data_IF_623838602176
#
_entry.id   IF_623838602176
#
_cell.length_a   1.000
_cell.length_b   1.000
_cell.length_c   1.000
_cell.angle_alpha   90.00
_cell.angle_beta   90.00
_cell.angle_gamma   90.00
#
_symmetry.space_group_name_H-M   'P 1'
#
loop_
_entity.id
_entity.type
_entity.pdbx_description
1 polymer ?
#
# COMPACT_ATOMS: atom_id res chain seq x y z
N UNK A 1 -4.21 -28.45 5.44
CA UNK A 1 -2.90 -27.59 5.20
C UNK A 1 -4.18 -26.00 4.67
N UNK A 2 -3.30 -25.36 5.49
CA UNK A 2 -3.89 -23.78 5.21
C UNK A 2 -3.21 -22.60 4.54
N UNK A 3 -3.31 -21.48 4.23
CA UNK A 3 -2.42 -20.43 2.94
C UNK A 3 -2.58 -19.94 4.63
N UNK A 4 -0.48 -19.98 4.66
CA UNK A 4 -0.23 -18.20 6.05
C UNK A 4 -0.41 -16.89 5.62
N UNK A 5 -0.74 -16.30 4.58
CA UNK A 5 -1.11 -15.50 3.66
C UNK A 5 -2.43 -15.26 3.67
N UNK A 6 -3.20 -16.02 3.78
CA UNK A 6 -4.96 -15.74 4.14
C UNK A 6 -5.23 -17.76 4.79
N UNK A 7 -5.39 -17.75 5.77
CA UNK A 7 -5.94 -18.85 6.59
C UNK A 7 -7.67 -19.61 5.72
N UNK A 8 -8.04 -18.33 5.57
CA UNK A 8 -9.63 -19.11 5.12
C UNK A 8 -9.22 -19.84 3.65
N UNK A 9 -7.72 -19.50 2.87
CA UNK A 9 -7.67 -20.51 1.72
C UNK A 9 -6.98 -21.94 2.16
N UNK A 10 -7.57 -23.15 1.28
CA UNK A 10 -6.70 -23.92 1.28
C UNK A 10 -4.92 -23.83 0.07
N UNK A 11 -4.37 -24.79 0.65
CA UNK A 11 -2.81 -24.49 0.18
C UNK A 11 -2.68 -25.93 0.32
N UNK A 12 -1.83 -26.41 -1.13
CA UNK A 12 -1.47 -27.83 -1.03
C UNK A 12 -0.21 -27.60 -1.10
N UNK A 13 0.86 -27.21 0.16
CA UNK A 13 1.89 -27.67 0.72
C UNK A 13 2.93 -28.85 -0.34
N UNK A 14 1.94 -30.06 -0.89
CA UNK A 14 2.97 -30.62 -1.92
C UNK A 14 3.38 -30.29 -2.94
N UNK A 15 3.18 -29.41 -3.29
CA UNK A 15 4.30 -27.85 -3.95
C UNK A 15 5.63 -27.78 -3.33
N UNK A 16 6.45 -26.97 -4.21
CA UNK A 16 7.33 -26.31 -3.41
C UNK A 16 7.15 -24.92 -3.37
N UNK A 17 5.65 -24.00 -4.01
CA UNK A 17 5.34 -22.77 -3.68
C UNK A 17 5.51 -22.64 -2.56
N UNK A 18 6.06 -21.71 -1.58
CA UNK A 18 5.96 -21.12 -0.30
C UNK A 18 4.60 -20.42 0.28
N UNK A 19 4.29 -19.49 -0.65
CA UNK A 19 2.99 -19.19 -0.88
C UNK A 19 2.26 -19.14 -1.40
N UNK A 20 1.71 -20.34 -1.72
CA UNK A 20 0.54 -20.72 -2.03
C UNK A 20 -0.70 -20.13 -3.27
N UNK A 21 0.27 -19.82 -3.84
CA UNK A 21 -0.12 -18.86 -5.10
C UNK A 21 1.08 -17.99 -5.64
N UNK A 22 1.79 -18.85 -6.76
CA UNK A 22 2.21 -18.29 -8.06
C UNK A 22 1.12 -17.77 -8.76
N UNK A 23 1.77 -16.08 -9.22
CA UNK A 23 1.12 -15.73 -10.30
C UNK A 23 1.95 -15.48 -11.66
N UNK A 24 1.78 -16.84 -12.17
CA UNK A 24 2.47 -17.14 -13.41
C UNK A 24 1.81 -16.36 -14.62
N UNK A 25 1.01 -15.53 -14.94
CA UNK A 25 0.29 -15.00 -15.83
C UNK A 25 0.68 -13.55 -15.73
N UNK A 26 1.16 -12.92 -14.74
CA UNK A 26 1.97 -11.91 -14.00
C UNK A 26 3.02 -11.73 -15.05
N UNK A 27 4.21 -12.86 -14.70
CA UNK A 27 5.72 -13.16 -14.65
C UNK A 27 5.09 -13.19 -16.16
N UNK A 28 4.96 -14.11 -17.21
CA UNK A 28 4.29 -14.15 -18.62
C UNK A 28 4.24 -12.91 -19.39
N UNK A 29 2.97 -11.84 -18.65
CA UNK A 29 2.50 -10.69 -19.35
C UNK A 29 4.27 -9.73 -19.22
N UNK A 30 4.74 -9.97 -18.19
CA UNK A 30 5.90 -8.81 -17.53
C UNK A 30 6.58 -9.21 -18.39
N UNK A 31 7.32 -10.32 -18.61
CA UNK A 31 8.03 -10.87 -19.55
C UNK A 31 8.04 -10.92 -20.67
N UNK A 32 7.03 -10.51 -21.48
CA UNK A 32 6.17 -10.76 -22.81
C UNK A 32 7.41 -9.61 -23.59
N UNK A 33 7.74 -9.71 -24.78
CA UNK A 33 8.72 -8.97 -25.39
C UNK A 33 7.90 -7.37 -25.62
N UNK A 34 6.80 -7.30 -26.14
CA UNK A 34 5.68 -6.13 -25.89
C UNK A 34 5.42 -5.49 -24.51
N UNK A 35 5.30 -6.01 -23.42
CA UNK A 35 5.24 -5.10 -22.48
C UNK A 35 6.93 -4.98 -21.45
N UNK A 36 8.31 -4.96 -22.08
CA UNK A 36 9.15 -4.66 -21.64
C UNK A 36 9.85 -3.66 -22.81
N UNK A 37 9.24 -3.99 -24.29
CA UNK A 37 8.95 -2.74 -24.94
C UNK A 37 8.55 -1.28 -24.41
N UNK A 38 7.14 -1.74 -24.11
CA UNK A 38 6.07 -0.95 -24.16
C UNK A 38 6.73 -0.18 -22.48
N UNK A 39 7.06 -0.62 -21.52
CA UNK A 39 7.63 -0.48 -19.96
C UNK A 39 9.30 0.30 -20.39
N UNK A 40 9.36 0.18 -21.42
CA UNK A 40 11.17 0.73 -21.52
C UNK A 40 11.97 -0.23 -20.45
N UNK A 41 11.61 -1.09 -20.91
CA UNK A 41 13.36 -2.46 -19.77
C UNK A 41 14.51 -2.32 -20.30
N UNK A 42 15.10 -1.75 -19.62
CA UNK A 42 16.76 -1.88 -19.99
C UNK A 42 17.11 -2.97 -19.81
N UNK A 43 17.75 -3.96 -21.36
CA UNK A 43 18.03 -4.73 -21.81
C UNK A 43 19.09 -6.28 -20.74
N UNK A 44 19.97 -5.27 -20.02
CA UNK A 44 19.76 -5.41 -18.22
C UNK A 44 19.57 -6.12 -17.41
N UNK A 45 18.80 -5.46 -17.39
CA UNK A 45 17.44 -6.59 -16.47
C UNK A 45 17.25 -7.80 -16.96
N UNK A 46 17.12 -8.75 -16.15
CA UNK A 46 16.61 -10.11 -16.40
C UNK A 46 15.15 -10.52 -16.68
N UNK A 47 15.01 -11.42 -16.71
CA UNK A 47 13.61 -11.75 -16.70
C UNK A 47 13.06 -11.50 -15.48
N UNK A 48 11.93 -10.58 -15.02
CA UNK A 48 10.98 -10.56 -14.30
C UNK A 48 11.11 -11.88 -13.47
N UNK A 49 11.18 -11.63 -12.12
CA UNK A 49 10.74 -12.71 -10.99
C UNK A 49 10.03 -11.97 -10.05
N UNK A 50 9.08 -12.29 -9.14
CA UNK A 50 8.24 -12.47 -7.91
C UNK A 50 9.10 -11.40 -6.85
N UNK A 51 9.69 -12.45 -6.63
CA UNK A 51 10.90 -12.25 -5.83
C UNK A 51 11.95 -12.59 -5.51
N UNK A 52 13.15 -11.41 -5.50
CA UNK A 52 14.62 -11.66 -5.73
C UNK A 52 15.34 -12.74 -4.35
N UNK A 53 15.04 -13.94 -4.71
CA UNK A 53 15.51 -14.32 -3.37
C UNK A 53 17.09 -14.50 -2.87
N UNK A 54 17.71 -14.25 -3.91
CA UNK A 54 19.42 -13.60 -3.57
C UNK A 54 19.35 -12.25 -2.76
N UNK A 55 18.49 -11.32 -3.11
CA UNK A 55 18.42 -10.13 -1.82
C UNK A 55 17.45 -10.88 -0.33
N UNK A 56 16.65 -11.44 -0.78
CA UNK A 56 15.91 -12.01 0.31
C UNK A 56 16.94 -12.87 1.12
N UNK A 57 17.64 -13.67 0.63
CA UNK A 57 18.52 -14.28 1.45
C UNK A 57 19.41 -13.36 2.15
N UNK A 58 20.32 -12.67 1.48
CA UNK A 58 20.97 -11.58 2.03
C UNK A 58 20.75 -10.71 3.09
N UNK A 59 19.55 -10.03 3.09
CA UNK A 59 18.66 -9.68 4.18
C UNK A 59 18.59 -10.17 5.21
N UNK A 60 17.86 -11.36 5.35
CA UNK A 60 18.19 -12.16 6.20
C UNK A 60 19.13 -12.95 7.11
N UNK A 61 20.47 -12.64 6.29
CA UNK A 61 21.80 -13.04 6.51
C UNK A 61 22.53 -11.42 7.52
N UNK A 62 22.23 -10.49 6.90
CA UNK A 62 23.03 -9.31 7.42
C UNK A 62 21.92 -9.37 8.69
N UNK A 63 21.23 -9.99 9.65
CA UNK A 63 20.15 -9.95 10.49
C UNK A 63 19.02 -8.69 10.45
N UNK A 64 18.76 -8.37 9.47
CA UNK A 64 18.30 -6.97 9.13
C UNK A 64 16.14 -7.66 9.55
N UNK A 65 15.79 -8.45 9.23
CA UNK A 65 15.06 -9.13 9.87
C UNK A 65 14.66 -9.37 11.38
N UNK A 66 16.07 -8.77 12.22
CA UNK A 66 15.74 -8.69 13.64
C UNK A 66 15.59 -7.27 14.10
N UNK A 67 15.78 -6.05 13.14
CA UNK A 67 15.99 -5.02 13.41
C UNK A 67 14.48 -4.05 14.30
N UNK A 68 13.97 -3.57 14.21
CA UNK A 68 12.87 -2.71 14.35
C UNK A 68 12.82 -1.43 14.29
N UNK A 69 11.92 -0.82 13.49
CA UNK A 69 11.78 0.51 13.00
C UNK A 69 10.46 1.35 13.98
N UNK A 70 9.98 0.95 14.69
CA UNK A 70 9.10 1.82 15.64
C UNK A 70 9.59 2.64 16.15
N UNK A 71 10.70 3.33 16.61
CA UNK A 71 11.60 3.99 17.25
C UNK A 71 11.59 5.32 15.99
N UNK A 72 11.42 5.08 14.54
CA UNK A 72 11.36 6.23 13.81
C UNK A 72 9.79 6.45 13.25
N UNK A 73 9.08 5.38 13.95
CA UNK A 73 7.55 5.82 13.90
C UNK A 73 6.98 6.69 14.98
N UNK A 74 7.54 6.68 16.23
CA UNK A 74 7.13 7.10 17.06
C UNK A 74 8.06 8.65 16.79
N UNK A 75 9.29 9.13 15.96
CA UNK A 75 9.66 10.00 16.19
C UNK A 75 8.88 10.70 14.35
N UNK A 76 8.63 10.15 13.76
CA UNK A 76 7.70 10.75 12.68
C UNK A 76 6.10 11.31 13.23
N UNK A 77 5.53 10.42 14.23
CA UNK A 77 4.46 10.89 14.79
C UNK A 77 4.42 11.78 15.61
N UNK A 78 5.57 11.68 16.63
CA UNK A 78 6.01 13.12 17.30
C UNK A 78 6.03 14.50 16.66
N UNK A 79 6.72 14.60 14.88
CA UNK A 79 6.68 15.50 14.32
C UNK A 79 5.55 16.09 13.49
N UNK A 80 4.44 14.98 13.95
CA UNK A 80 3.26 15.43 13.22
C UNK A 80 3.02 14.42 11.62
N UNK A 81 3.86 13.86 11.67
CA UNK A 81 3.37 13.00 10.63
C UNK A 81 2.40 11.65 10.55
N UNK A 82 1.70 11.80 9.85
CA UNK A 82 0.04 10.86 9.74
C UNK A 82 1.14 9.05 9.66
N UNK A 83 0.10 8.59 10.63
CA UNK A 83 0.84 6.76 10.49
C UNK A 83 -0.41 6.86 10.68
N UNK A 84 -0.96 5.53 9.65
CA UNK A 84 -2.09 4.64 9.56
C UNK A 84 -1.05 3.12 9.73
N UNK A 85 -1.73 2.34 10.25
CA UNK A 85 -1.44 0.68 10.33
C UNK A 85 -2.77 0.00 10.08
N UNK A 86 -2.64 -0.99 9.06
CA UNK A 86 -3.83 -1.54 8.80
C UNK A 86 -3.43 -3.14 8.70
N UNK A 87 -4.27 -3.97 8.96
CA UNK A 87 -4.03 -5.61 8.81
C UNK A 87 -5.20 -6.17 8.90
N UNK A 88 -4.97 -7.48 8.01
CA UNK A 88 -5.96 -8.15 7.97
C UNK A 88 -6.25 -8.97 8.88
N UNK A 89 -7.19 -9.92 8.84
CA UNK A 89 -7.13 -10.48 10.33
C UNK A 89 -7.40 -12.03 10.05
N UNK A 90 -7.30 -12.61 8.93
CA UNK A 90 -6.99 -14.02 8.55
C UNK A 90 -4.97 -14.06 8.09
N UNK A 91 -4.62 -12.96 8.42
CA UNK A 91 -3.14 -12.74 8.09
C UNK A 91 -2.26 -13.59 9.19
N UNK A 92 -1.63 -14.80 9.09
CA UNK A 92 -0.80 -15.43 9.76
C UNK A 92 0.69 -15.22 9.84
N UNK A 93 1.50 -14.53 8.52
CA UNK A 93 2.78 -13.99 8.48
C UNK A 93 2.55 -12.67 9.07
N UNK A 94 1.92 -12.01 8.97
CA UNK A 94 2.02 -10.59 10.00
C UNK A 94 0.73 -9.70 10.05
N UNK A 95 0.16 -11.06 11.59
CA UNK A 95 -0.36 -10.88 11.90
C UNK A 95 -1.28 -9.47 12.66
N UNK A 96 -2.54 -9.51 12.65
CA UNK A 96 -3.05 -7.97 13.17
C UNK A 96 -3.18 -7.73 14.32
N UNK A 97 -2.42 -8.98 15.51
CA UNK A 97 -2.67 -9.16 16.70
C UNK A 97 -0.73 -8.61 17.47
N UNK A 98 -0.29 -8.80 16.89
CA UNK A 98 0.94 -8.32 16.72
C UNK A 98 1.52 -6.75 15.94
N UNK A 99 1.02 -6.98 15.16
CA UNK A 99 0.34 -5.31 14.39
C UNK A 99 -0.04 -4.32 15.77
N UNK A 100 -1.25 -4.84 16.33
CA UNK A 100 -2.04 -4.15 17.74
C UNK A 100 -1.18 -4.30 18.21
N UNK A 101 -0.84 -5.54 19.15
CA UNK A 101 0.16 -5.02 20.37
C UNK A 101 1.50 -4.06 20.05
N UNK A 102 2.42 -3.92 18.76
CA UNK A 102 3.50 -2.81 18.92
C UNK A 102 2.80 -1.60 18.95
N UNK A 103 1.37 -1.56 18.33
CA UNK A 103 1.04 -0.02 18.32
C UNK A 103 0.90 0.27 19.60
N UNK A 104 0.59 -0.48 20.15
CA UNK A 104 -0.02 -0.18 21.80
C UNK A 104 1.08 0.21 22.80
N UNK A 105 2.30 -0.51 22.71
CA UNK A 105 3.67 -0.50 23.18
C UNK A 105 4.14 0.75 22.71
N UNK A 106 4.27 1.12 21.69
CA UNK A 106 5.01 2.36 21.01
C UNK A 106 5.39 3.44 21.94
N UNK A 107 6.12 3.74 22.35
CA UNK A 107 6.53 4.99 23.44
C UNK A 107 6.89 6.49 22.24
N UNK A 108 5.73 6.81 22.24
CA UNK A 108 5.70 8.38 22.03
C UNK A 108 4.46 9.39 22.30
N UNK A 109 4.72 10.43 22.40
CA UNK A 109 4.04 11.62 23.18
C UNK A 109 2.54 11.02 23.01
N UNK A 110 1.70 10.34 22.30
CA UNK A 110 0.57 10.13 22.61
C UNK A 110 0.64 9.15 22.47
N UNK A 111 0.88 8.16 23.31
CA UNK A 111 0.91 6.93 24.20
C UNK A 111 -0.54 7.06 24.46
N UNK A 112 -0.49 7.75 26.15
CA UNK A 112 -1.97 7.54 26.73
C UNK A 112 -3.08 7.57 26.31
N UNK A 113 -3.07 8.76 25.19
CA UNK A 113 -4.15 9.01 24.69
C UNK A 113 -4.69 8.33 23.49
N UNK A 114 -3.72 7.51 22.82
CA UNK A 114 -4.58 5.96 22.29
C UNK A 114 -4.70 5.18 22.70
N UNK A 115 -3.57 4.76 23.88
CA UNK A 115 -4.42 3.77 24.26
C UNK A 115 -5.61 3.76 25.56
N UNK A 116 -5.69 4.95 25.54
CA UNK A 116 -7.30 5.17 25.98
C UNK A 116 -8.41 5.52 25.19
N UNK A 117 -8.23 5.70 24.00
CA UNK A 117 -9.06 5.87 22.65
C UNK A 117 -10.26 4.84 22.66
N UNK A 118 -11.28 4.78 22.84
CA UNK A 118 -12.20 3.33 22.21
C UNK A 118 -12.11 3.30 20.88
N UNK A 119 -11.74 1.48 20.39
CA UNK A 119 -12.41 0.77 19.60
C UNK A 119 -13.28 0.97 19.22
N UNK A 120 -13.64 1.84 17.79
CA UNK A 120 -14.98 1.99 16.66
C UNK A 120 -14.73 1.11 15.71
N UNK A 121 -16.08 0.79 15.50
CA UNK A 121 -16.39 -0.04 13.60
C UNK A 121 -15.61 0.59 12.76
N UNK A 122 -14.63 0.16 12.14
CA UNK A 122 -14.68 1.07 11.16
C UNK A 122 -15.62 0.40 9.98
N UNK A 123 -16.23 1.15 9.33
CA UNK A 123 -16.85 1.39 7.90
C UNK A 123 -16.63 2.08 6.92
N UNK A 124 -16.33 1.44 5.87
CA UNK A 124 -16.05 1.37 4.80
C UNK A 124 -17.06 1.64 3.48
N UNK A 125 -17.18 2.31 2.86
CA UNK A 125 -17.84 2.31 1.63
C UNK A 125 -17.14 1.95 0.26
N UNK A 126 -18.17 1.03 -0.60
CA UNK A 126 -17.61 0.34 -2.01
C UNK A 126 -18.18 1.92 -3.11
N UNK A 127 -17.06 2.67 -3.64
CA UNK A 127 -17.35 3.84 -4.26
C UNK A 127 -18.29 3.43 -5.94
N UNK A 128 -18.18 2.05 -5.59
CA UNK A 128 -19.09 1.54 -6.84
C UNK A 128 -20.76 1.44 -6.50
N UNK A 129 -20.96 0.88 -5.16
CA UNK A 129 -22.15 1.00 -4.83
C UNK A 129 -22.74 2.43 -4.02
N UNK A 130 -24.15 2.43 -4.00
CA UNK A 130 -24.97 3.63 -3.53
C UNK A 130 -24.29 4.03 -1.77
N UNK A 131 -24.51 5.54 -1.84
CA UNK A 131 -24.11 5.68 -0.41
C UNK A 131 -24.55 4.87 1.06
N UNK A 132 -25.89 4.73 0.81
CA UNK A 132 -26.19 4.12 1.67
C UNK A 132 -25.58 2.13 2.06
N UNK A 133 -24.78 1.81 1.13
CA UNK A 133 -24.31 0.78 1.34
C UNK A 133 -22.97 0.37 2.06
N UNK A 134 -23.05 0.98 3.78
CA UNK A 134 -21.85 0.68 4.44
C UNK A 134 -21.25 -0.58 4.60
N UNK A 135 -20.33 -0.86 4.70
CA UNK A 135 -19.51 -2.02 4.85
C UNK A 135 -18.96 -1.95 6.61
N UNK A 136 -19.29 -2.94 7.18
CA UNK A 136 -18.57 -3.13 8.28
C UNK A 136 -17.21 -3.87 7.92
N UNK A 137 -16.19 -3.30 8.00
CA UNK A 137 -15.14 -3.31 7.29
C UNK A 137 -14.41 -3.90 8.44
N UNK A 138 -14.50 -3.37 9.59
CA UNK A 138 -13.76 -3.88 10.90
C UNK A 138 -13.47 -3.21 11.97
N UNK A 139 -12.00 -2.70 12.42
CA UNK A 139 -12.18 -2.09 13.69
C UNK A 139 -10.82 -0.96 13.93
N UNK A 140 -11.25 -0.06 13.96
CA UNK A 140 -10.78 0.97 13.88
C UNK A 140 -10.07 1.62 15.81
N UNK A 141 -9.19 2.16 16.22
CA UNK A 141 -8.50 2.78 16.99
C UNK A 141 -7.86 4.28 16.76
N UNK A 142 -8.27 5.04 16.94
CA UNK A 142 -7.00 6.34 16.44
C UNK A 142 -6.99 7.09 17.66
N UNK A 143 -6.22 7.92 17.45
CA UNK A 143 -5.84 9.37 18.48
C UNK A 143 -4.84 9.89 17.37
N UNK A 144 -5.24 11.54 17.61
CA UNK A 144 -4.64 12.43 16.86
C UNK A 144 -3.78 12.14 15.50
N UNK A 145 -2.95 12.10 15.38
CA UNK A 145 -2.11 11.44 13.86
C UNK A 145 -1.97 10.24 13.61
N UNK A 146 -2.38 9.21 14.43
CA UNK A 146 -2.18 7.94 14.62
C UNK A 146 -3.82 6.69 14.54
N UNK A 147 -3.43 6.01 13.57
CA UNK A 147 -4.65 4.75 13.61
C UNK A 147 -4.09 3.49 13.33
N UNK A 148 -4.86 2.78 13.86
CA UNK A 148 -4.71 1.08 13.80
C UNK A 148 -6.25 0.76 12.87
N UNK A 149 -6.07 -0.07 11.73
CA UNK A 149 -7.61 -0.45 11.67
C UNK A 149 -7.04 -2.36 11.45
N UNK A 150 -8.10 -2.95 11.89
CA UNK A 150 -8.14 -4.40 11.98
C UNK A 150 -8.79 -4.24 10.83
N UNK A 151 -8.83 -5.20 9.62
CA UNK A 151 -9.64 -5.21 8.68
C UNK A 151 -10.49 -6.87 8.73
N UNK A 152 -11.60 -6.33 8.35
CA UNK A 152 -12.43 -8.09 8.56
C UNK A 152 -12.30 -8.48 6.73
N UNK A 153 -12.07 -9.80 6.60
CA UNK A 153 -11.98 -10.88 5.63
C UNK A 153 -11.13 -10.60 4.91
N UNK A 154 -10.06 -10.11 5.65
CA UNK A 154 -8.82 -10.23 4.48
C UNK A 154 -7.50 -11.12 5.11
N UNK A 155 -6.37 -11.30 4.54
CA UNK A 155 -4.88 -12.24 4.51
C UNK A 155 -4.45 -10.93 5.01
N UNK A 156 -3.38 -10.97 4.34
CA UNK A 156 -2.00 -10.73 4.23
C UNK A 156 -2.17 -9.73 2.99
N UNK A 157 -2.47 -9.69 1.45
CA UNK A 157 -2.64 -8.86 0.42
C UNK A 157 -4.18 -8.08 0.86
N UNK A 158 -4.48 -6.83 1.67
CA UNK A 158 -5.48 -6.58 2.49
C UNK A 158 -5.80 -6.22 0.85
N UNK A 159 -5.07 -4.97 -0.18
CA UNK A 159 -5.91 -4.21 -1.00
C UNK A 159 -6.60 -5.40 -2.63
N UNK A 160 -5.89 -6.65 -2.69
CA UNK A 160 -6.59 -8.00 -3.17
C UNK A 160 -7.54 -8.46 -2.45
N UNK A 161 -7.69 -8.77 -1.18
CA UNK A 161 -8.69 -9.41 -0.34
C UNK A 161 -10.19 -8.95 -0.33
N UNK A 162 -10.12 -7.42 0.23
CA UNK A 162 -10.83 -6.22 0.12
C UNK A 162 -10.51 -4.95 -0.48
N UNK A 163 -10.89 -4.87 -1.83
CA UNK A 163 -10.10 -3.85 -2.66
C UNK A 163 -10.97 -2.57 -2.47
N UNK A 164 -12.35 -2.75 -2.59
CA UNK A 164 -13.08 -1.39 -2.37
C UNK A 164 -12.37 -0.77 -0.65
N UNK A 165 -12.50 -1.79 0.43
CA UNK A 165 -12.31 -1.25 1.83
C UNK A 165 -10.64 -0.80 2.01
N UNK A 166 -9.99 -1.33 0.92
CA UNK A 166 -8.79 -0.55 1.14
C UNK A 166 -8.62 0.85 0.29
N UNK A 167 -9.02 1.24 -0.86
CA UNK A 167 -9.39 2.09 -1.44
C UNK A 167 -10.13 3.25 -0.93
N UNK A 168 -10.88 2.25 -0.17
CA UNK A 168 -11.54 3.64 0.72
C UNK A 168 -10.62 3.92 2.34
N UNK A 169 -10.48 3.35 2.64
CA UNK A 169 -9.14 3.20 3.82
C UNK A 169 -7.97 4.48 3.47
N UNK A 170 -7.16 4.06 2.71
CA UNK A 170 -6.31 5.16 1.94
C UNK A 170 -6.91 6.56 1.53
N UNK A 171 -8.30 6.62 1.23
CA UNK A 171 -8.92 7.86 1.14
C UNK A 171 -9.69 8.55 2.38
N UNK A 172 -10.10 7.46 3.37
CA UNK A 172 -10.27 8.51 4.63
C UNK A 172 -9.32 8.37 5.76
N UNK A 173 -8.22 7.93 5.49
CA UNK A 173 -7.58 7.62 6.76
C UNK A 173 -5.75 8.22 6.93
N UNK A 174 -5.19 8.32 5.84
CA UNK A 174 -4.00 9.97 6.01
C UNK A 174 -4.14 10.55 4.80
N UNK A 175 -4.37 10.36 3.31
CA UNK A 175 -4.22 10.54 2.11
C UNK A 175 -4.98 12.50 2.15
N UNK A 176 -6.53 11.82 3.03
CA UNK A 176 -7.38 13.30 3.19
C UNK A 176 -7.66 13.70 4.78
N UNK A 177 -7.01 13.38 5.18
CA UNK A 177 -6.85 13.66 6.77
C UNK A 177 -6.92 14.70 7.66
N UNK A 178 -8.33 15.51 7.13
CA UNK A 178 -8.43 16.96 8.03
C UNK A 178 -9.70 16.01 8.93
N UNK A 179 -9.04 15.75 10.57
CA UNK A 179 -9.95 15.10 11.77
C UNK A 179 -10.95 16.01 12.29
N UNK A 180 -10.73 17.85 11.78
CA UNK A 180 -12.35 18.17 12.49
C UNK A 180 -13.20 17.79 10.82
N UNK A 181 -12.73 17.21 9.71
CA UNK A 181 -14.09 18.09 8.82
C UNK A 181 -15.23 16.26 9.35
N UNK A 182 -14.77 15.63 9.15
CA UNK A 182 -15.24 14.08 9.25
C UNK A 182 -16.27 13.99 10.64
N UNK A 183 -15.44 13.94 11.47
CA UNK A 183 -16.61 13.99 13.00
C UNK A 183 -17.89 15.13 12.52
N UNK A 184 -17.11 16.49 11.99
CA UNK A 184 -18.06 17.48 12.02
C UNK A 184 -19.16 17.11 10.95
N UNK A 185 -19.57 16.52 9.79
CA UNK A 185 -19.64 16.00 9.04
C UNK A 185 -20.65 14.63 9.36
N UNK A 186 -20.08 14.05 10.09
CA UNK A 186 -20.80 12.39 11.23
C UNK A 186 -21.99 13.36 12.16
N UNK A 187 -21.62 14.14 12.71
CA UNK A 187 -22.34 15.00 13.31
C UNK A 187 -23.73 15.85 13.16
N UNK A 188 -22.99 16.45 11.96
CA UNK A 188 -23.98 16.94 10.89
C UNK A 188 -24.89 16.43 10.32
N UNK A 189 -24.74 14.64 9.79
CA UNK A 189 -25.47 14.13 9.18
C UNK A 189 -26.21 13.18 10.62
N UNK A 190 -25.97 13.15 11.92
CA UNK A 190 -26.74 12.94 12.73
C UNK A 190 -27.61 13.21 13.53
N UNK A 191 -27.41 14.79 13.53
CA UNK A 191 -28.52 16.42 13.44
C UNK A 191 -29.01 16.43 12.43
N UNK A 192 -28.88 16.23 11.31
CA UNK A 192 -29.93 16.42 10.16
C UNK A 192 -30.78 15.23 10.36
N UNK A 193 -30.55 13.71 10.60
CA UNK A 193 -31.68 12.52 10.88
C UNK A 193 -32.08 12.76 11.82
N UNK A 194 -31.22 13.74 13.01
CA UNK A 194 -32.66 13.67 13.91
C UNK A 194 -33.70 15.43 13.57
N UNK A 195 -33.01 16.12 12.98
CA UNK A 195 -33.69 17.81 12.48
C UNK A 195 -34.62 17.61 11.25
N UNK A 196 -34.96 16.08 10.58
CA UNK A 196 -35.36 15.79 9.15
C UNK A 196 -36.37 15.14 9.91
N UNK A 197 -37.12 14.96 11.07
CA UNK A 197 -38.24 14.75 11.84
C UNK A 197 -39.43 15.69 11.73
N UNK A 198 -39.01 16.50 11.08
CA UNK A 198 -40.04 18.08 10.78
C UNK A 198 -39.38 18.68 9.72
N UNK A 199 -39.38 18.76 8.49
CA UNK A 199 -40.38 19.78 7.85
C UNK A 199 -40.42 19.39 6.47
N UNK A 200 -41.46 19.20 6.19
CA UNK A 200 -41.64 19.20 4.50
C UNK A 200 -41.50 20.16 3.45
N UNK A 201 -41.55 19.56 2.35
CA UNK A 201 -41.48 20.02 0.73
C UNK A 201 -41.32 21.97 0.47
N UNK A 202 -40.51 21.83 -0.66
CA UNK A 202 -40.78 22.60 -1.39
C UNK A 202 -39.16 22.21 -2.59
N UNK A 203 -39.90 22.05 -3.95
CA UNK A 203 -39.35 21.76 -5.00
C UNK A 203 -39.28 23.05 -5.80
N UNK A 204 -38.12 23.37 -6.80
CA UNK A 204 -38.12 24.68 -7.85
C UNK A 204 -36.83 23.48 -8.79
N UNK A 205 -37.09 23.66 -9.66
CA UNK A 205 -36.66 23.05 -10.98
C UNK A 205 -36.10 24.44 -11.83
N UNK A 206 -34.83 24.53 -11.90
CA UNK A 206 -34.41 25.93 -12.91
C UNK A 206 -33.28 25.57 -13.61
N UNK A 207 -33.78 25.14 -15.05
CA UNK A 207 -32.48 24.37 -15.97
C UNK A 207 -31.65 26.04 -16.10
N UNK A 208 -30.66 25.94 -16.54
CA UNK A 208 -29.42 26.63 -17.19
C UNK A 208 -28.97 26.09 -18.17
N UNK A 209 -28.67 25.74 -19.40
CA UNK A 209 -28.06 25.51 -20.42
C UNK A 209 -26.81 26.41 -20.51
N UNK A 210 -25.63 26.00 -20.30
CA UNK A 210 -24.31 26.77 -21.00
C UNK A 210 -23.93 25.17 -21.73
N UNK A 211 -23.73 25.60 -23.27
CA UNK A 211 -22.75 24.60 -24.18
C UNK A 211 -21.37 25.10 -23.97
N UNK A 212 -20.40 23.96 -23.36
CA UNK A 212 -19.42 23.86 -24.15
C UNK A 212 -19.40 23.23 -25.10
N UNK A 213 -17.99 23.91 -26.17
CA UNK A 213 -17.37 23.19 -27.05
C UNK A 213 -16.72 22.67 -26.70
N UNK A 214 -16.55 21.01 -27.23
CA UNK A 214 -15.74 19.55 -26.89
C UNK A 214 -14.72 20.17 -28.07
N UNK A 215 -13.75 20.58 -27.99
CA UNK A 215 -12.06 20.26 -28.75
C UNK A 215 -11.97 19.03 -28.38
N UNK A 216 -11.50 18.11 -29.86
CA UNK A 216 -11.22 17.01 -29.25
C UNK A 216 -9.67 17.17 -29.36
N UNK A 217 -9.18 16.69 -27.71
CA UNK A 217 -8.24 16.28 -28.02
C UNK A 217 -7.60 15.30 -28.83
N UNK A 218 -6.48 15.75 -29.72
CA UNK A 218 -6.11 14.02 -30.38
C UNK A 218 -5.31 13.68 -30.16
N UNK A 219 -5.92 12.31 -29.78
CA UNK A 219 -5.28 11.18 -28.66
C UNK A 219 -3.99 10.90 -30.30
N UNK A 220 -2.75 10.94 -29.19
CA UNK A 220 -0.84 10.36 -30.03
C UNK A 220 -1.41 8.91 -29.78
N UNK A 221 -2.03 8.61 -31.54
CA UNK A 221 -2.05 7.21 -31.66
C UNK A 221 -0.46 7.00 -31.99
N UNK A 222 0.33 6.39 -31.20
CA UNK A 222 0.97 5.11 -31.12
C UNK A 222 1.45 4.24 -29.76
N UNK A 223 1.76 3.68 -29.19
CA UNK A 223 2.02 2.53 -28.65
C UNK A 223 1.15 1.29 -28.42
N UNK A 224 0.86 0.29 -29.55
CA UNK A 224 0.70 -1.16 -29.30
C UNK A 224 -1.14 -1.59 -28.39
N UNK A 225 -1.89 -0.87 -29.15
CA UNK A 225 -3.15 -1.63 -28.53
C UNK A 225 -3.47 -0.97 -27.45
N UNK A 226 -5.20 -0.95 -27.13
CA UNK A 226 -5.68 -0.56 -25.63
C UNK A 226 -5.73 -1.59 -25.32
N UNK A 227 -5.21 -2.66 -25.18
CA UNK A 227 -5.38 -4.72 -24.60
C UNK A 227 -4.31 -4.19 -23.50
N UNK A 228 -3.13 -3.77 -23.58
CA UNK A 228 -1.91 -3.21 -22.72
C UNK A 228 -1.87 -2.71 -22.47
N UNK A 229 -2.61 -1.46 -22.32
CA UNK A 229 -2.62 -0.45 -21.28
C UNK A 229 -3.55 -0.52 -20.47
N UNK A 230 -3.28 -0.41 -18.98
CA UNK A 230 -3.95 -0.23 -17.49
C UNK A 230 -4.78 0.61 -17.58
N UNK A 231 -5.92 0.48 -18.82
CA UNK A 231 -6.81 1.52 -19.11
C UNK A 231 -6.13 2.74 -19.29
N UNK A 232 -7.32 4.01 -19.56
CA UNK A 232 -6.68 5.04 -19.91
C UNK A 232 -6.13 6.47 -19.41
N UNK A 233 -5.54 6.12 -17.76
CA UNK A 233 -5.01 7.14 -17.12
C UNK A 233 -3.65 6.77 -17.63
N UNK A 234 -3.11 8.49 -17.57
CA UNK A 234 -1.93 8.76 -18.12
C UNK A 234 -0.54 8.19 -16.94
N UNK A 235 0.22 7.29 -17.81
CA UNK A 235 1.23 6.77 -17.02
C UNK A 235 2.54 6.56 -17.68
N UNK A 236 3.57 6.39 -17.11
CA UNK A 236 4.90 6.35 -17.56
C UNK A 236 5.98 5.12 -16.42
N UNK A 237 6.63 4.34 -17.52
CA UNK A 237 7.32 3.42 -16.59
C UNK A 237 9.09 3.84 -17.16
N UNK A 238 9.92 3.27 -15.86
CA UNK A 238 11.37 3.67 -16.60
C UNK A 238 12.12 4.17 -15.04
N UNK A 239 13.28 4.39 -15.10
CA UNK A 239 14.67 4.39 -14.92
C UNK A 239 14.81 5.94 -13.86
N UNK A 240 15.22 6.10 -12.66
CA UNK A 240 15.69 6.52 -12.22
C UNK A 240 17.29 6.21 -11.64
N UNK A 241 18.12 7.40 -12.31
CA UNK A 241 19.59 6.19 -12.02
C UNK A 241 19.97 7.41 -10.55
N UNK A 242 20.37 6.53 -9.64
CA UNK A 242 20.76 6.84 -7.90
C UNK A 242 22.49 7.44 -8.16
N UNK A 243 22.33 8.91 -8.45
CA UNK A 243 24.05 9.45 -7.50
C UNK A 243 24.83 9.25 -6.46
N UNK A 244 24.01 8.37 -5.62
CA UNK A 244 24.67 7.70 -4.00
C UNK A 244 25.56 6.36 -4.65
N UNK A 245 25.20 5.86 -5.91
CA UNK A 245 25.32 4.37 -6.24
C UNK A 245 26.17 4.91 -7.77
N UNK A 246 27.24 3.83 -8.18
CA UNK A 246 28.27 3.55 -9.26
C UNK A 246 26.98 3.79 -10.50
N UNK A 247 26.28 2.44 -10.69
CA UNK A 247 25.35 2.47 -11.95
C UNK A 247 23.83 2.28 -11.71
N UNK A 248 23.82 1.87 -10.34
CA UNK A 248 22.16 1.66 -9.78
C UNK A 248 21.06 2.37 -10.71
N UNK A 249 20.27 1.92 -10.81
CA UNK A 249 19.22 2.59 -11.59
C UNK A 249 17.79 2.19 -10.78
N UNK A 250 16.37 2.43 -10.23
CA UNK A 250 15.30 1.93 -9.45
C UNK A 250 14.15 2.31 -10.68
N UNK A 251 13.53 1.40 -11.31
CA UNK A 251 12.88 0.89 -12.42
C UNK A 251 11.56 1.66 -11.04
N UNK A 252 10.25 1.90 -12.12
CA UNK A 252 9.42 2.14 -11.23
C UNK A 252 7.84 2.50 -12.82
N UNK A 253 6.71 2.13 -12.10
CA UNK A 253 5.61 2.35 -12.93
C UNK A 253 4.54 3.14 -12.15
N UNK A 254 4.55 4.16 -13.24
CA UNK A 254 3.74 5.88 -12.44
C UNK A 254 2.39 5.93 -13.21
N UNK A 255 1.15 5.80 -12.41
CA UNK A 255 0.19 6.21 -12.85
C UNK A 255 -0.32 7.70 -12.11
N UNK A 256 -0.88 8.09 -12.87
CA UNK A 256 -1.22 9.55 -13.09
C UNK A 256 -2.86 9.25 -11.88
N UNK A 257 -3.69 9.92 -11.05
CA UNK A 257 -4.93 10.07 -10.73
C UNK A 257 -6.12 9.93 -11.78
N UNK A 258 -7.00 8.91 -12.00
CA UNK A 258 -8.18 9.05 -12.36
C UNK A 258 -9.29 10.55 -11.87
N UNK A 259 -9.28 11.59 -10.74
CA UNK A 259 -9.75 11.97 -10.28
C UNK A 259 -9.15 13.40 -11.04
N UNK A 260 -8.58 13.54 -10.24
CA UNK A 260 -8.05 14.84 -10.15
C UNK A 260 -6.09 15.01 -10.21
N UNK A 261 -5.57 14.57 -11.11
CA UNK A 261 -3.88 14.43 -11.27
C UNK A 261 -3.16 15.45 -10.79
N UNK A 262 -3.68 16.41 -11.14
CA UNK A 262 -3.05 18.45 -11.47
C UNK A 262 -3.47 18.54 -10.03
N UNK A 263 -4.11 18.18 -8.70
CA UNK A 263 -4.53 18.02 -7.56
C UNK A 263 -4.47 17.29 -5.99
N UNK A 264 -4.37 15.95 -6.57
CA UNK A 264 -4.57 14.62 -5.82
C UNK A 264 -2.94 14.18 -5.55
N UNK A 265 -2.72 13.41 -4.15
CA UNK A 265 -1.59 13.39 -3.54
C UNK A 265 -0.46 12.91 -4.08
N UNK A 266 0.41 12.38 -3.85
CA UNK A 266 1.85 11.76 -4.84
C UNK A 266 2.02 10.74 -3.60
N UNK A 267 1.57 9.70 -4.33
CA UNK A 267 1.60 7.95 -3.32
C UNK A 267 3.08 7.15 -3.82
N UNK A 268 3.64 7.15 -2.89
CA UNK A 268 4.84 6.05 -2.87
C UNK A 268 4.56 4.38 -2.53
N UNK A 269 4.61 3.63 -3.35
CA UNK A 269 4.06 1.89 -2.94
C UNK A 269 5.29 1.04 -2.82
N UNK A 270 5.63 0.73 -2.11
CA UNK A 270 6.49 -0.83 -1.70
C UNK A 270 6.38 -1.76 -1.19
N UNK A 271 6.76 -2.70 -1.85
CA UNK A 271 5.85 -4.28 -1.47
C UNK A 271 7.36 -4.86 -0.88
N UNK A 272 6.78 -5.90 0.26
CA UNK A 272 8.18 -6.50 0.71
C UNK A 272 9.65 -7.58 0.36
N UNK A 273 8.80 -9.09 0.83
CA UNK A 273 9.52 -9.41 0.73
C UNK A 273 11.22 -9.88 1.79
N UNK A 274 11.82 -9.82 1.97
CA UNK A 274 12.66 -8.12 1.35
C UNK A 274 12.63 -9.14 -0.71
N UNK A 275 12.53 -8.24 -1.29
CA UNK A 275 12.97 -9.07 -2.76
C UNK A 275 11.76 -8.54 -3.70
N UNK A 276 10.63 -8.28 -2.89
CA UNK A 276 9.55 -8.74 -3.84
C UNK A 276 9.11 -7.16 -4.47
N UNK A 277 8.99 -7.51 -6.03
CA UNK A 277 8.38 -6.65 -6.74
C UNK A 277 7.48 -5.91 -6.49
N UNK A 278 7.12 -4.87 -6.88
CA UNK A 278 6.49 -3.73 -6.60
C UNK A 278 5.10 -3.79 -7.42
N UNK A 279 5.73 -4.17 -9.07
CA UNK A 279 4.98 -4.46 -10.22
C UNK A 279 3.85 -5.96 -9.59
N UNK A 280 4.12 -6.95 -9.20
CA UNK A 280 3.40 -7.37 -8.54
C UNK A 280 2.01 -7.05 -7.81
N UNK A 281 2.37 -6.17 -6.93
CA UNK A 281 1.39 -5.29 -6.45
C UNK A 281 0.68 -4.85 -6.93
N UNK A 282 1.08 -4.20 -8.27
CA UNK A 282 0.37 -3.16 -9.24
C UNK A 282 -0.68 -4.44 -9.77
N UNK A 283 -0.12 -5.23 -10.53
CA UNK A 283 -1.11 -5.94 -11.02
C UNK A 283 -2.00 -6.90 -10.35
N UNK A 284 -1.69 -7.34 -8.94
CA UNK A 284 -2.61 -8.49 -8.34
C UNK A 284 -3.68 -7.89 -7.50
N UNK A 285 -3.02 -6.33 -7.10
CA UNK A 285 -4.00 -5.89 -5.39
C UNK A 285 -4.59 -4.30 -6.00
N UNK A 286 -4.12 -3.39 -5.81
CA UNK A 286 -4.03 -1.88 -5.55
C UNK A 286 -3.91 -1.02 -6.92
N UNK A 287 -3.25 -1.78 -7.64
CA UNK A 287 -3.08 -1.15 -9.73
C UNK A 287 -4.29 -0.89 -10.74
N UNK A 288 -3.78 -0.18 -11.23
CA UNK A 288 -5.12 0.14 -12.17
C UNK A 288 -5.41 -0.63 -13.13
N UNK A 289 -4.97 -2.30 -12.87
CA UNK A 289 -5.35 -3.13 -13.71
C UNK A 289 -4.69 -4.69 -13.61
N UNK A 290 -5.70 -5.83 -13.65
CA UNK A 290 -5.26 -7.11 -13.71
C UNK A 290 -5.04 -7.59 -15.12
N UNK A 291 -4.28 -8.38 -15.21
CA UNK A 291 -4.49 -9.11 -15.98
C UNK A 291 -4.80 -10.53 -16.47
N UNK A 292 -5.60 -11.03 -17.74
CA UNK A 292 -5.97 -11.89 -18.05
C UNK A 292 -5.29 -12.96 -18.47
N UNK A 293 -5.78 -14.54 -18.69
CA UNK A 293 -5.17 -15.46 -19.39
C UNK A 293 -5.20 -15.25 -20.68
N UNK A 294 -5.35 -14.13 -21.31
CA UNK A 294 -4.94 -13.69 -22.37
C UNK A 294 -4.06 -12.61 -22.71
N UNK A 295 -3.17 -12.54 -21.69
CA UNK A 295 -2.71 -11.16 -21.33
C UNK A 295 -3.02 -10.03 -21.83
N UNK A 296 -4.28 -10.29 -21.78
CA UNK A 296 -4.88 -8.31 -22.24
C UNK A 296 -5.43 -7.83 -20.80
N UNK A 297 -5.42 -6.49 -20.64
CA UNK A 297 -5.88 -5.97 -19.08
C UNK A 297 -6.93 -5.88 -19.04
N UNK A 298 -7.57 -5.59 -17.78
CA UNK A 298 -8.79 -4.93 -17.34
C UNK A 298 -8.81 -4.25 -16.41
N UNK A 299 -9.55 -2.96 -16.30
CA UNK A 299 -9.43 -1.97 -14.92
C UNK A 299 -9.92 -2.05 -13.83
N UNK A 300 -8.79 -2.05 -13.07
CA UNK A 300 -9.34 -2.48 -11.68
C UNK A 300 -10.49 -0.79 -10.99
N UNK A 301 -11.54 -1.52 -10.83
CA UNK A 301 -12.42 0.26 -10.51
C UNK A 301 -11.96 0.26 -9.13
N UNK A 302 -11.13 -0.52 -8.19
CA UNK A 302 -10.85 -0.10 -6.92
C UNK A 302 -9.32 0.08 -6.73
N UNK A 303 -8.77 0.61 -7.92
CA UNK A 303 -7.15 0.75 -7.77
C UNK A 303 -7.33 2.15 -7.09
N UNK A 304 -5.76 2.38 -5.97
CA UNK A 304 -5.18 3.44 -5.38
C UNK A 304 -5.23 4.99 -6.25
N UNK A 305 -4.70 4.35 -7.68
CA UNK A 305 -4.83 5.78 -8.65
C UNK A 305 -6.13 6.14 -8.91
N UNK A 306 -7.43 5.79 -8.48
CA UNK A 306 -8.76 6.44 -8.45
C UNK A 306 -8.52 7.35 -7.49
N UNK A 307 -7.52 8.03 -6.45
CA UNK A 307 -7.66 9.00 -6.14
C UNK A 307 -6.00 9.41 -5.33
N UNK A 308 -5.24 9.34 -6.17
CA UNK A 308 -3.68 9.57 -5.95
C UNK A 308 -2.98 9.45 -7.24
N UNK A 309 -1.97 10.24 -7.29
CA UNK A 309 -1.18 9.54 -8.43
C UNK A 309 -0.26 8.77 -7.97
N UNK A 310 0.16 7.80 -8.61
CA UNK A 310 0.48 6.09 -7.93
C UNK A 310 2.04 5.63 -8.04
N UNK A 311 2.97 6.10 -7.67
CA UNK A 311 4.40 5.29 -8.06
C UNK A 311 4.66 3.82 -7.54
N UNK A 312 4.46 2.60 -8.32
CA UNK A 312 4.92 1.10 -7.87
C UNK A 312 6.26 1.32 -8.01
N UNK A 313 7.14 1.24 -6.93
CA UNK A 313 9.17 1.09 -7.32
C UNK A 313 9.08 -0.24 -7.38
N UNK A 314 9.92 -0.82 -7.83
CA UNK A 314 10.86 -1.93 -7.45
C UNK A 314 12.15 -1.64 -6.64
N UNK A 315 12.47 -2.17 -5.68
CA UNK A 315 13.79 -1.70 -4.89
C UNK A 315 13.84 -3.45 -3.62
N UNK A 316 14.96 -3.80 -3.42
CA UNK A 316 16.14 -2.35 -3.48
C UNK A 316 16.88 -3.21 -4.96
N UNK A 317 18.18 -2.55 -5.21
CA UNK A 317 19.03 -3.04 -6.55
C UNK A 317 18.70 -4.30 -6.87
N UNK A 318 18.33 -4.49 -8.14
CA UNK A 318 18.21 -6.42 -8.68
C UNK A 318 16.92 -6.83 -8.61
N UNK A 319 15.79 -5.71 -7.51
CA UNK A 319 14.47 -6.61 -7.77
C UNK A 319 13.98 -6.36 -8.93
N UNK A 320 12.88 -6.80 -9.64
CA UNK A 320 11.94 -6.82 -10.59
C UNK A 320 12.29 -6.45 -12.01
N UNK A 321 12.47 -5.05 -12.29
CA UNK A 321 13.34 -4.44 -13.17
C UNK A 321 14.36 -3.48 -13.05
N UNK A 322 14.70 -3.02 -11.47
CA UNK A 322 15.45 -2.14 -10.73
C UNK A 322 17.42 -2.90 -11.36
N UNK A 323 18.06 -2.35 -11.15
CA UNK A 323 19.46 -2.67 -12.42
C UNK A 323 20.03 -2.10 -11.66
N UNK A 324 21.66 -2.68 -11.31
CA UNK A 324 23.11 -2.30 -10.50
C UNK A 324 23.93 -3.67 -10.58
N UNK A 325 25.59 -2.86 -10.49
CA UNK A 325 26.16 -3.76 -10.65
C UNK A 325 26.66 -4.82 -9.49
N UNK A 326 27.49 -5.56 -9.75
CA UNK A 326 27.27 -6.24 -7.97
C UNK A 326 28.15 -5.67 -6.88
N UNK A 327 28.88 -5.05 -7.20
CA UNK A 327 29.75 -4.14 -6.68
C UNK A 327 29.03 -3.02 -5.51
N UNK A 328 27.87 -2.57 -6.15
CA UNK A 328 26.88 -1.60 -5.51
C UNK A 328 25.05 -2.37 -4.62
N UNK A 329 25.86 -3.25 -4.00
CA UNK A 329 24.54 -3.99 -3.53
C UNK A 329 24.08 -3.62 -2.31
N UNK A 330 23.07 -3.69 -2.54
CA UNK A 330 22.25 -3.19 -0.72
C UNK A 330 22.06 -4.77 -0.27
N UNK A 331 22.22 -3.92 1.69
CA UNK A 331 22.63 -4.95 2.72
C UNK A 331 21.17 -4.92 3.76
N UNK A 332 21.19 -3.60 3.68
CA UNK A 332 20.32 -3.68 4.97
C UNK A 332 19.24 -2.02 4.76
N UNK A 333 18.03 -1.94 5.64
CA UNK A 333 17.60 -0.77 5.59
C UNK A 333 18.42 0.62 4.90
N UNK A 334 19.50 0.48 5.21
CA UNK A 334 20.18 1.89 5.57
C UNK A 334 20.53 2.58 3.92
N UNK A 335 20.89 1.15 3.43
CA UNK A 335 21.04 1.66 1.67
C UNK A 335 19.33 1.85 1.23
N UNK A 336 18.73 0.58 1.55
CA UNK A 336 17.37 1.19 0.67
C UNK A 336 16.85 2.69 0.88
N UNK A 337 17.26 3.04 2.47
CA UNK A 337 16.54 4.67 2.40
C UNK A 337 17.14 5.26 1.85
N UNK A 338 18.81 5.40 1.74
CA UNK A 338 19.40 6.32 1.32
C UNK A 338 18.89 6.05 -0.73
N UNK A 339 19.03 5.16 -1.04
CA UNK A 339 18.54 4.83 -2.54
C UNK A 339 16.95 5.67 -2.90
N UNK A 340 16.21 4.90 -2.34
CA UNK A 340 14.51 5.74 -2.11
C UNK A 340 14.87 7.14 -2.00
N UNK A 341 15.21 7.57 -1.02
CA UNK A 341 15.54 9.19 -0.65
C UNK A 341 15.96 9.82 -2.04
N UNK A 342 17.10 9.47 -2.88
CA UNK A 342 17.77 9.57 -3.63
C UNK A 342 17.36 9.38 -5.35
N UNK A 343 15.76 8.42 -5.26
CA UNK A 343 14.87 8.07 -6.04
C UNK A 343 14.01 9.34 -6.15
N UNK A 344 13.42 9.86 -5.08
CA UNK A 344 12.28 10.18 -5.04
C UNK A 344 13.03 11.92 -5.39
N UNK A 345 14.27 12.08 -4.79
CA UNK A 345 15.06 13.64 -5.75
C UNK A 345 15.43 13.29 -7.19
N UNK A 346 15.55 12.68 -7.47
CA UNK A 346 15.35 11.74 -9.14
C UNK A 346 13.77 12.17 -9.80
N UNK A 347 13.01 11.51 -8.93
CA UNK A 347 11.93 11.88 -9.54
C UNK A 347 11.04 12.93 -9.94
N UNK A 348 11.56 13.83 -8.76
CA UNK A 348 11.19 15.31 -8.76
C UNK A 348 11.70 16.30 -9.52
N UNK A 349 12.97 15.63 -9.88
CA UNK A 349 13.48 16.40 -11.41
C UNK A 349 12.70 16.29 -12.75
N UNK A 350 12.53 15.26 -12.52
CA UNK A 350 11.78 14.54 -13.96
C UNK A 350 10.03 15.08 -13.99
N UNK A 351 9.89 15.24 -12.76
CA UNK A 351 8.17 15.57 -12.38
C UNK A 351 8.18 16.96 -10.96
N UNK A 352 8.41 18.10 -11.79
CA UNK A 352 8.61 19.23 -10.98
C UNK A 352 6.95 20.01 -10.36
N UNK A 353 6.40 19.40 -10.84
CA UNK A 353 4.93 19.49 -10.88
C UNK A 353 3.90 18.86 -9.31
N UNK A 354 5.25 17.96 -8.67
CA UNK A 354 4.85 17.04 -7.50
C UNK A 354 5.65 17.87 -6.54
N UNK A 355 6.80 18.70 -6.85
CA UNK A 355 7.27 19.27 -5.18
C UNK A 355 6.89 19.81 -4.41
N UNK A 356 5.53 20.49 -4.66
CA UNK A 356 4.82 20.91 -3.40
C UNK A 356 3.44 19.64 -3.60
N UNK A 357 3.21 19.05 -4.00
CA UNK A 357 2.03 18.16 -3.79
C UNK A 357 2.26 17.02 -2.54
N UNK A 358 1.48 16.91 -1.58
CA UNK A 358 1.57 15.84 -0.38
C UNK A 358 1.92 14.73 -0.67
N UNK A 359 2.95 14.11 0.03
CA UNK A 359 3.96 12.77 -0.39
C UNK A 359 3.66 11.84 0.77
N UNK A 360 3.12 10.69 0.39
CA UNK A 360 2.98 9.60 1.47
C UNK A 360 3.87 8.45 0.83
N UNK A 361 4.07 7.70 1.73
CA UNK A 361 4.77 6.40 1.69
C UNK A 361 4.14 5.32 2.05
N UNK A 362 3.80 4.43 1.21
CA UNK A 362 2.71 3.48 1.45
C UNK A 362 3.32 1.56 1.29
N UNK A 363 3.36 1.24 1.63
CA UNK A 363 3.87 -0.70 1.48
C UNK A 363 3.23 -1.19 2.38
N UNK A 364 3.51 -2.85 2.09
CA UNK A 364 2.68 -4.10 2.99
C UNK A 364 4.15 -4.79 3.32
N UNK A 365 3.76 -5.90 3.92
CA UNK A 365 4.69 -6.97 4.64
C UNK A 365 6.36 -6.17 5.16
N UNK A 366 7.24 -6.66 4.69
CA UNK A 366 8.60 -6.33 5.18
C UNK A 366 8.63 -4.73 4.97
N UNK A 367 7.44 -4.46 4.09
CA UNK A 367 7.77 -2.52 4.20
C UNK A 367 7.22 -1.72 5.29
N UNK A 368 7.01 -2.61 6.28
CA UNK A 368 6.98 -2.19 7.25
C UNK A 368 8.29 -1.51 8.31
N UNK A 369 9.69 -2.07 7.45
CA UNK A 369 10.69 -1.76 7.71
C UNK A 369 11.15 -0.81 6.82
N UNK A 370 11.11 -0.57 5.54
CA UNK A 370 11.46 0.72 4.29
C UNK A 370 10.44 1.39 4.75
N UNK A 371 9.26 1.37 4.58
CA UNK A 371 8.76 3.00 4.90
C UNK A 371 9.27 3.36 6.00
N UNK A 372 8.73 3.22 7.33
CA UNK A 372 9.83 4.41 8.42
C UNK A 372 10.81 4.66 7.88
N UNK A 373 12.23 4.00 8.03
CA UNK A 373 13.04 3.66 7.29
C UNK A 373 13.71 5.57 6.32
N UNK A 374 12.59 5.00 5.13
CA UNK A 374 12.59 6.24 4.22
C UNK A 374 12.04 7.38 4.82
N UNK A 375 10.71 7.38 5.13
CA UNK A 375 10.31 8.13 5.72
C UNK A 375 10.88 8.78 7.06
N UNK A 376 11.71 8.29 7.92
CA UNK A 376 12.86 9.13 8.74
C UNK A 376 13.85 9.84 7.84
N UNK A 377 14.39 9.11 7.33
CA UNK A 377 15.30 10.05 6.07
C UNK A 377 15.19 11.05 5.84
N UNK A 378 13.51 10.99 4.91
CA UNK A 378 12.89 12.10 4.63
C UNK A 378 13.08 13.42 5.57
N UNK A 379 12.29 13.20 6.97
CA UNK A 379 12.36 13.85 8.25
C UNK A 379 13.20 14.51 8.60
N UNK A 380 14.26 13.72 8.57
CA UNK A 380 16.09 14.48 8.94
C UNK A 380 16.36 14.81 7.31
N UNK A 381 16.70 14.81 6.59
CA UNK A 381 16.75 15.54 5.00
C UNK A 381 16.21 16.61 4.84
N UNK A 382 15.27 17.16 5.32
CA UNK A 382 13.91 17.79 5.21
C UNK A 382 14.84 19.02 6.13
N UNK A 383 15.29 18.61 7.51
CA UNK A 383 15.75 19.63 8.34
C UNK A 383 17.31 20.38 8.04
N UNK A 384 18.11 19.54 6.84
CA UNK A 384 19.10 19.92 6.70
C UNK A 384 19.76 21.10 5.25
N UNK A 385 18.17 21.07 4.73
CA UNK A 385 18.34 22.06 3.57
C UNK A 385 19.39 21.72 2.69
N UNK A 386 19.90 20.50 2.79
CA UNK A 386 21.21 20.06 1.80
C UNK A 386 20.19 19.96 0.73
N UNK A 387 19.43 19.25 0.30
CA UNK A 387 18.77 18.24 -0.49
C UNK A 387 17.11 19.43 -0.97
N UNK A 388 16.30 19.18 -2.14
CA UNK A 388 15.03 19.35 -2.07
C UNK A 388 14.02 18.77 -0.60
N UNK A 389 13.74 19.79 -0.44
CA UNK A 389 12.39 19.18 0.80
C UNK A 389 11.32 18.65 -0.17
N UNK A 390 11.10 17.61 0.51
CA UNK A 390 9.78 16.37 0.28
C UNK A 390 8.88 16.24 1.07
N UNK A 391 7.48 17.00 0.56
CA UNK A 391 6.72 17.38 1.48
C UNK A 391 5.79 15.94 1.73
N UNK A 392 6.14 15.03 2.95
CA UNK A 392 6.13 13.97 3.39
C UNK A 392 4.91 14.24 4.21
N UNK A 393 3.68 13.42 4.13
CA UNK A 393 2.25 13.93 4.95
C UNK A 393 2.03 13.13 5.60
N UNK A 394 2.32 11.40 5.48
CA UNK A 394 2.31 10.25 6.23
C UNK A 394 2.78 9.18 5.57
N UNK A 395 2.64 8.26 6.32
CA UNK A 395 3.19 6.70 5.97
C UNK A 395 1.57 6.17 6.04
N UNK A 396 1.52 5.11 5.20
CA UNK A 396 0.52 3.82 5.70
C UNK A 396 1.45 2.29 5.57
N UNK A 397 1.10 1.55 6.46
CA UNK A 397 1.63 0.34 6.44
C UNK A 397 0.69 -0.93 6.35
N UNK A 398 0.61 -1.74 5.75
CA UNK A 398 -0.11 -2.63 5.57
C UNK A 398 0.24 -3.62 6.00
N UNK A 399 -0.07 -4.72 7.31
CA UNK A 399 -0.01 -6.19 7.63
C UNK A 399 1.73 -6.38 7.34
N UNK A 400 2.24 -5.33 8.35
CA UNK A 400 3.61 -4.87 8.42
C UNK A 400 4.65 -5.43 9.38
N UNK A 401 5.91 -5.67 9.23
CA UNK A 401 6.81 -6.14 10.40
C UNK A 401 7.63 -4.46 10.79
N UNK A 402 7.38 -4.33 11.66
CA UNK A 402 7.52 -2.72 12.47
C UNK A 402 8.58 -3.22 13.16
N UNK A 403 7.77 -3.88 14.30
CA UNK A 403 8.58 -4.09 15.13
C UNK A 403 8.40 -5.67 16.06
N UNK A 404 9.91 -6.28 15.69
CA UNK A 404 10.35 -7.50 15.35
C UNK A 404 10.26 -8.32 16.71
N UNK A 405 10.50 -7.62 17.51
CA UNK A 405 10.86 -7.91 19.07
C UNK A 405 9.33 -8.55 19.77
N UNK A 406 8.27 -7.32 19.42
CA UNK A 406 6.77 -7.89 19.12
C UNK A 406 6.11 -8.69 19.21
N UNK A 407 6.38 -8.30 17.32
CA UNK A 407 5.67 -9.48 16.61
C UNK A 407 5.84 -10.75 16.96
N UNK A 408 7.36 -10.94 16.56
CA UNK A 408 8.04 -12.29 16.76
C UNK A 408 7.42 -13.10 18.19
N UNK A 409 7.32 -12.31 18.78
CA UNK A 409 7.39 -12.90 20.09
C UNK A 409 5.77 -13.19 20.32
N UNK A 410 5.09 -12.63 19.70
CA UNK A 410 3.39 -13.00 19.49
C UNK A 410 2.99 -14.05 18.42
N UNK A 411 3.92 -13.97 17.36
CA UNK A 411 3.75 -15.04 16.27
C UNK A 411 4.45 -16.52 16.77
N UNK A 412 5.45 -16.59 18.18
CA UNK A 412 6.03 -17.64 19.02
C UNK A 412 4.75 -18.04 19.83
N UNK A 413 4.05 -17.40 20.94
CA UNK A 413 3.36 -17.40 21.33
C UNK A 413 2.06 -18.75 20.97
N UNK A 414 2.08 -18.20 19.61
CA UNK A 414 0.45 -18.33 18.99
C UNK A 414 0.70 -19.94 18.22
N UNK A 415 2.01 -19.92 17.69
CA UNK A 415 2.13 -21.63 17.32
C UNK A 415 2.09 -22.98 18.04
N UNK A 416 2.22 -22.23 19.23
CA UNK A 416 1.70 -23.27 20.39
C UNK A 416 0.20 -22.80 20.66
N UNK A 417 -0.72 -21.99 21.02
CA UNK A 417 -1.52 -21.68 20.82
C UNK A 417 -3.10 -21.75 19.79
N UNK A 418 -2.53 -21.60 18.44
CA UNK A 418 -3.21 -21.66 17.38
C UNK A 418 -3.56 -22.93 16.84
N UNK A 419 -2.33 -24.34 17.37
CA UNK A 419 -2.51 -25.66 17.52
C UNK A 419 -4.27 -25.81 18.48
N UNK A 420 -4.04 -25.26 19.33
CA UNK A 420 -5.32 -25.69 20.18
C UNK A 420 -6.42 -25.30 20.59
N UNK A 421 -6.29 -24.34 19.36
CA UNK A 421 -7.45 -23.64 18.72
C UNK A 421 -8.35 -24.13 17.54
N UNK A 422 -7.19 -24.74 16.94
CA UNK A 422 -7.86 -24.98 15.54
C UNK A 422 -8.07 -26.88 15.91
N UNK A 423 -7.62 -27.21 16.97
CA UNK A 423 -8.73 -28.47 17.87
C UNK A 423 -9.89 -27.83 17.99
N UNK A 424 -10.13 -27.05 19.19
CA UNK A 424 -11.34 -26.43 19.24
C UNK A 424 -12.64 -25.98 18.27
N UNK A 425 -12.11 -25.75 17.11
CA UNK A 425 -12.61 -25.42 16.19
C UNK A 425 -13.24 -26.23 15.40
N UNK A 426 -12.07 -27.46 15.29
CA UNK A 426 -12.30 -28.95 14.60
C UNK A 426 -13.35 -29.84 15.71
N UNK A 427 -13.39 -29.84 17.26
CA UNK A 427 -14.48 -30.21 18.21
C UNK A 427 -15.37 -29.15 17.85
N UNK A 428 -16.11 -28.45 17.36
CA UNK A 428 -17.03 -27.28 17.53
C UNK A 428 -17.88 -27.73 16.04
N UNK A 429 -17.22 -28.16 15.17
CA UNK A 429 -18.14 -28.31 13.81
C UNK A 429 -17.88 -29.88 13.55
N UNK A 430 -17.46 -30.84 14.61
CA UNK A 430 -17.78 -32.03 14.70
C UNK A 430 -19.34 -32.48 15.54
N UNK A 431 -19.30 -31.24 16.29
CA UNK A 431 -20.15 -31.40 17.25
C UNK A 431 -21.36 -30.99 16.74
N UNK A 432 -22.01 -30.84 15.46
CA UNK A 432 -23.48 -30.34 14.55
C UNK A 432 -23.59 -31.31 13.53
N UNK A 433 -22.19 -32.32 13.70
CA UNK A 433 -23.04 -33.79 12.90
C UNK A 433 -23.91 -34.85 13.49
N UNK A 434 -24.52 -34.65 14.90
CA UNK A 434 -25.33 -36.00 14.91
C UNK A 434 -26.40 -35.66 14.99
#
# INVERSE_FOLDING_TARGET
>A
NRNNYDIREACNNSQPDPTCGDFPIIADFLNSPAVRKYLNVDDRASAWVEENEVIHTRFIADGDWATSYDSEVAELLNSGIRVLIYAGDADLMCNWIGNRAWTLDLDWQGKIGYNTAEERTFIAHDPLLPESSDIDAGVVRSFQNFAFVRVYDAGHMVPMNQPAVSLDLINRTPLRWDMHAAEIQRLKHIAKMVGLGTLALVIIVVVGCATMENQPISAVTSAGDATTTCGTAANEAGYIKLPNKQDDQYFYWFFESRKAPATDPLVLWLSGGPGASSLLTLLSENGPCFVNEDLSTETNPNSWNAEANVIWLDQPTNVGYSIGSPEDVDHDEKDVQENIFWFLQGFMDKHPEFENRPLFLTGESYAGHYIPAVAHKIYRENKTAKARRLNLHGIAIGNGLVNTVVQVGDLNARVFKTHSMLNGLEQAWLGYGQ
#
